data_IF_930174225797
#
_entry.id   IF_930174225797
#
_cell.length_a   1.000
_cell.length_b   1.000
_cell.length_c   1.000
_cell.angle_alpha   90.00
_cell.angle_beta   90.00
_cell.angle_gamma   90.00
#
_symmetry.space_group_name_H-M   'P 1'
#
loop_
_entity.id
_entity.type
_entity.pdbx_description
1 polymer ?
#
# COMPACT_ATOMS: atom_id res chain seq x y z
N UNK A 1 25.26 49.86 11.64
CA UNK A 1 24.21 48.83 12.52
C UNK A 1 24.81 47.45 12.49
N UNK A 2 25.35 46.60 13.64
CA UNK A 2 25.86 45.32 13.47
C UNK A 2 24.82 44.35 13.01
N UNK A 3 24.35 44.45 11.89
CA UNK A 3 23.89 43.33 11.18
C UNK A 3 24.21 41.66 11.25
N UNK A 4 23.85 41.09 11.51
CA UNK A 4 24.38 39.55 10.94
C UNK A 4 24.72 39.30 9.59
N UNK A 5 25.80 38.79 9.26
CA UNK A 5 25.86 38.28 7.93
C UNK A 5 24.91 37.31 7.38
N UNK A 6 24.45 38.11 5.90
CA UNK A 6 24.01 37.54 4.73
C UNK A 6 23.55 35.86 4.92
N UNK A 7 25.01 34.98 5.23
CA UNK A 7 24.72 33.69 4.98
C UNK A 7 24.11 32.98 6.53
N UNK A 8 24.25 33.83 7.56
CA UNK A 8 23.87 33.59 9.01
C UNK A 8 22.45 33.55 8.88
N UNK A 9 21.85 34.88 8.62
CA UNK A 9 20.26 35.31 7.92
C UNK A 9 19.95 34.07 6.83
N UNK A 10 20.60 33.58 5.94
CA UNK A 10 20.05 32.88 4.97
C UNK A 10 20.07 31.12 5.84
N UNK A 11 20.91 30.82 6.20
CA UNK A 11 21.20 29.69 7.18
C UNK A 11 19.89 29.29 8.26
N UNK A 12 19.45 30.70 8.67
CA UNK A 12 17.91 30.45 9.68
C UNK A 12 17.22 30.80 9.01
N UNK A 13 16.82 31.29 7.50
CA UNK A 13 15.27 31.24 6.96
C UNK A 13 15.24 29.81 6.15
N UNK A 14 16.13 29.54 6.02
CA UNK A 14 16.04 27.81 5.37
C UNK A 14 15.83 27.20 6.50
N UNK A 15 16.49 27.35 7.79
CA UNK A 15 16.05 25.91 8.73
C UNK A 15 14.73 26.28 9.42
N UNK A 16 14.22 27.75 9.36
CA UNK A 16 12.88 27.52 9.55
C UNK A 16 11.95 27.21 8.32
N UNK A 17 12.61 27.32 7.33
CA UNK A 17 10.90 26.97 5.93
C UNK A 17 11.41 25.50 5.82
N UNK A 18 12.67 24.64 6.37
CA UNK A 18 12.44 23.23 6.83
C UNK A 18 11.63 22.79 7.72
N UNK A 19 11.46 23.08 8.86
CA UNK A 19 10.93 23.16 10.16
C UNK A 19 9.66 23.27 10.03
N UNK A 20 9.18 24.07 9.13
CA UNK A 20 7.71 24.28 9.13
C UNK A 20 7.28 23.28 7.66
N UNK A 21 7.63 23.60 6.90
CA UNK A 21 7.62 22.53 5.95
C UNK A 21 7.46 21.18 6.67
N UNK A 22 8.19 20.45 7.51
CA UNK A 22 8.20 18.95 7.70
C UNK A 22 7.58 18.90 9.08
N UNK A 23 7.42 19.55 10.01
CA UNK A 23 6.71 19.32 11.23
C UNK A 23 5.01 20.30 11.07
N UNK A 24 5.12 21.42 10.30
CA UNK A 24 3.46 21.88 9.81
C UNK A 24 3.06 20.97 8.83
N UNK A 25 3.27 20.25 8.00
CA UNK A 25 3.04 19.29 7.45
C UNK A 25 2.18 18.55 8.30
N UNK A 26 3.32 17.90 9.23
CA UNK A 26 3.03 16.47 9.95
C UNK A 26 1.41 17.07 10.92
N UNK A 27 2.08 17.87 11.22
CA UNK A 27 0.75 18.53 12.02
C UNK A 27 -0.49 19.04 11.37
N UNK A 28 -0.56 19.54 10.23
CA UNK A 28 -1.55 19.67 9.34
C UNK A 28 -2.18 18.42 8.66
N UNK A 29 -1.43 17.31 8.49
CA UNK A 29 -1.80 15.83 8.40
C UNK A 29 -2.83 15.49 9.69
N UNK A 30 -2.13 15.28 10.82
CA UNK A 30 -2.90 14.96 12.22
C UNK A 30 -4.25 15.57 12.10
N UNK A 31 -4.28 17.03 11.60
CA UNK A 31 -5.29 17.48 12.19
C UNK A 31 -6.31 17.34 10.87
N UNK A 32 -5.90 17.10 9.53
CA UNK A 32 -6.91 16.57 8.31
C UNK A 32 -7.01 15.13 8.60
N UNK A 33 -6.51 14.17 9.01
CA UNK A 33 -6.36 12.64 9.53
C UNK A 33 -7.80 12.83 10.59
N UNK A 34 -8.23 13.64 11.49
CA UNK A 34 -9.39 14.04 12.23
C UNK A 34 -10.98 14.52 11.90
N UNK A 35 -10.65 14.73 10.56
CA UNK A 35 -11.83 15.78 10.07
C UNK A 35 -12.05 15.28 8.70
N UNK A 36 -11.26 14.52 7.82
CA UNK A 36 -11.34 13.84 7.14
C UNK A 36 -12.65 12.71 7.01
N UNK A 37 -13.65 12.25 6.01
CA UNK A 37 -14.36 11.40 5.76
C UNK A 37 -13.71 10.28 5.38
N UNK A 38 -12.29 9.79 5.01
CA UNK A 38 -11.35 9.02 5.04
C UNK A 38 -9.77 9.52 4.86
N UNK A 39 -8.92 8.53 5.16
CA UNK A 39 -8.05 8.48 5.35
C UNK A 39 -6.78 7.67 5.10
N UNK A 40 -5.81 7.49 4.29
CA UNK A 40 -5.08 6.32 3.55
C UNK A 40 -4.51 6.49 4.41
N UNK A 41 -4.61 6.23 5.85
CA UNK A 41 -3.32 6.33 7.12
C UNK A 41 -3.94 4.98 7.84
N UNK A 42 -3.05 3.92 8.69
CA UNK A 42 -3.14 3.19 9.39
C UNK A 42 -3.75 3.28 11.07
N UNK A 43 -2.78 4.60 11.21
CA UNK A 43 -3.11 5.06 12.58
C UNK A 43 -3.07 6.62 12.50
N UNK A 44 -3.56 6.94 13.48
CA UNK A 44 -3.58 8.25 13.37
C UNK A 44 -2.09 8.91 14.28
N UNK A 45 -1.65 10.18 13.53
CA UNK A 45 -0.74 10.27 13.81
C UNK A 45 -1.05 11.17 14.92
N UNK A 46 0.51 11.40 15.55
CA UNK A 46 0.17 11.99 17.20
C UNK A 46 0.54 13.57 16.35
N UNK A 47 0.07 14.72 16.94
CA UNK A 47 0.26 16.04 17.11
C UNK A 47 0.89 16.59 18.11
N UNK A 48 1.44 15.64 18.44
CA UNK A 48 2.38 16.05 20.07
C UNK A 48 3.63 16.53 19.68
N UNK A 49 4.72 15.47 18.85
CA UNK A 49 6.12 15.92 18.46
C UNK A 49 5.94 17.27 17.61
N UNK A 50 5.31 17.37 16.15
CA UNK A 50 5.40 18.49 15.55
C UNK A 50 4.95 19.82 16.55
N UNK A 51 3.79 19.73 17.23
CA UNK A 51 3.32 20.68 17.96
C UNK A 51 4.68 21.21 19.10
N UNK A 52 5.57 20.34 20.06
CA UNK A 52 6.19 20.90 20.53
C UNK A 52 7.65 21.17 19.50
N UNK A 53 8.17 20.98 18.60
CA UNK A 53 9.17 21.30 17.66
C UNK A 53 8.64 22.55 17.30
N UNK A 54 7.46 23.16 16.71
CA UNK A 54 7.14 24.31 16.19
C UNK A 54 6.62 25.03 17.50
N UNK A 55 6.64 24.99 18.87
CA UNK A 55 6.50 25.48 20.23
C UNK A 55 8.01 26.07 20.21
N UNK A 56 8.87 25.19 20.00
CA UNK A 56 10.20 25.66 20.35
C UNK A 56 11.02 26.57 19.13
N UNK A 57 10.48 25.91 17.91
CA UNK A 57 11.04 27.40 16.97
C UNK A 57 10.40 28.71 17.26
N UNK A 58 9.07 28.92 18.05
CA UNK A 58 8.28 30.11 18.06
C UNK A 58 9.39 30.71 19.06
N UNK A 59 9.63 30.15 20.08
CA UNK A 59 10.72 30.13 21.53
C UNK A 59 12.38 30.75 20.34
N UNK A 60 12.66 30.27 19.52
CA UNK A 60 13.88 30.03 18.63
C UNK A 60 14.02 31.15 18.45
N UNK A 61 12.90 31.77 17.32
CA UNK A 61 12.53 32.83 16.32
C UNK A 61 12.56 34.30 17.17
N UNK A 62 11.95 34.02 18.50
CA UNK A 62 11.70 35.32 19.30
C UNK A 62 12.88 35.25 20.19
N UNK A 63 14.03 34.71 20.01
CA UNK A 63 15.55 34.92 21.03
C UNK A 63 16.62 35.89 20.11
N UNK A 64 15.90 35.05 18.37
CA UNK A 64 16.71 35.90 17.58
C UNK A 64 15.87 37.03 17.01
N UNK A 65 14.90 37.34 17.08
CA UNK A 65 14.40 38.20 16.67
C UNK A 65 14.63 39.90 17.77
N UNK A 66 14.17 39.13 19.57
CA UNK A 66 13.93 40.27 20.64
C UNK A 66 15.30 40.11 20.98
N UNK A 67 16.07 38.97 20.92
CA UNK A 67 17.60 39.16 21.55
C UNK A 67 18.09 39.81 20.65
N UNK A 68 18.33 39.17 19.15
CA UNK A 68 19.78 39.58 18.19
C UNK A 68 19.54 40.87 17.41
N UNK A 69 18.43 41.09 16.79
CA UNK A 69 17.82 41.74 15.83
C UNK A 69 17.39 43.35 16.20
N UNK A 70 16.49 43.13 17.01
CA UNK A 70 15.75 44.34 17.75
C UNK A 70 16.93 44.67 18.61
N UNK A 71 17.87 44.04 19.19
CA UNK A 71 19.06 44.63 19.77
C UNK A 71 19.94 45.17 19.03
N UNK A 72 20.45 44.71 18.31
CA UNK A 72 21.55 44.95 17.05
C UNK A 72 23.09 44.39 17.19
N UNK A 73 22.36 43.29 17.97
CA UNK A 73 23.46 42.16 18.13
C UNK A 73 24.22 41.60 16.74
N UNK A 74 25.53 41.92 17.24
CA UNK A 74 26.67 41.54 15.88
C UNK A 74 26.33 40.14 15.99
N UNK A 75 27.12 39.24 15.08
CA UNK A 75 27.13 37.57 14.40
C UNK A 75 27.40 36.93 15.49
N UNK A 76 28.53 37.43 16.54
CA UNK A 76 28.97 36.66 17.78
C UNK A 76 27.75 36.02 18.34
N UNK A 77 26.15 36.53 17.96
CA UNK A 77 25.26 36.30 19.22
C UNK A 77 24.64 34.88 18.82
N UNK A 78 25.17 33.98 20.18
CA UNK A 78 24.58 32.82 19.73
C UNK A 78 23.29 32.44 19.61
N UNK A 79 21.87 33.08 20.18
CA UNK A 79 20.71 33.03 19.34
C UNK A 79 20.69 32.45 18.41
N UNK A 80 21.60 33.48 17.27
CA UNK A 80 21.60 32.74 15.49
C UNK A 80 21.61 31.23 15.22
N UNK A 81 22.29 30.37 16.15
CA UNK A 81 22.59 29.55 16.13
C UNK A 81 21.18 28.39 16.28
N UNK A 82 20.17 28.66 17.21
CA UNK A 82 19.26 28.17 17.91
C UNK A 82 18.41 27.58 16.51
N UNK A 83 17.93 27.90 15.47
CA UNK A 83 17.02 26.92 14.69
C UNK A 83 17.74 25.94 13.76
N UNK A 84 19.12 26.26 13.05
CA UNK A 84 19.99 24.94 12.73
C UNK A 84 20.19 24.33 13.79
N UNK A 85 20.48 24.14 15.03
CA UNK A 85 20.79 23.47 15.99
C UNK A 85 19.09 22.35 15.96
N UNK A 86 18.17 23.74 16.17
CA UNK A 86 17.03 22.66 16.60
C UNK A 86 16.84 21.66 15.09
N UNK A 87 16.46 22.24 13.65
CA UNK A 87 16.23 21.48 13.02
C UNK A 87 17.06 20.17 12.86
N UNK A 88 18.69 20.10 13.41
CA UNK A 88 19.23 18.59 13.36
C UNK A 88 18.97 18.13 14.20
N UNK A 89 19.09 18.54 15.52
CA UNK A 89 18.29 17.90 16.69
C UNK A 89 16.84 16.87 16.11
N UNK A 90 16.39 17.94 15.85
CA UNK A 90 14.91 17.39 15.26
C UNK A 90 14.67 16.15 14.59
N UNK A 91 15.43 16.30 13.59
CA UNK A 91 15.76 15.49 12.50
C UNK A 91 16.67 14.03 12.75
N UNK A 92 17.24 14.03 13.80
CA UNK A 92 18.46 13.30 14.35
C UNK A 92 17.35 12.49 15.29
N UNK A 93 16.34 13.01 16.15
CA UNK A 93 15.50 12.63 16.80
C UNK A 93 14.35 11.43 15.81
N UNK A 94 13.90 12.01 14.52
CA UNK A 94 13.24 12.01 14.24
C UNK A 94 13.39 9.94 13.03
N UNK A 95 14.80 10.45 12.57
CA UNK A 95 15.70 9.01 12.72
C UNK A 95 15.75 7.67 13.57
N UNK A 96 15.90 8.51 14.71
CA UNK A 96 16.51 7.45 15.70
C UNK A 96 15.12 6.64 15.92
N UNK A 97 13.85 7.27 16.01
CA UNK A 97 12.40 6.81 16.17
C UNK A 97 11.48 6.23 15.34
N UNK A 98 12.63 6.41 13.78
CA UNK A 98 11.95 6.19 12.54
C UNK A 98 12.45 4.68 11.93
N UNK A 99 13.64 4.30 12.72
CA UNK A 99 14.56 3.21 12.37
C UNK A 99 13.56 1.89 13.00
N UNK A 100 12.69 2.07 13.72
CA UNK A 100 11.90 0.69 14.01
C UNK A 100 10.33 0.40 13.23
N UNK A 101 10.04 1.45 12.22
CA UNK A 101 8.91 1.18 11.53
C UNK A 101 9.28 1.45 9.91
N UNK A 102 8.53 0.18 9.53
CA UNK A 102 8.33 -0.33 8.34
C UNK A 102 7.46 0.36 7.70
N UNK A 103 7.10 1.44 6.90
CA UNK A 103 5.72 2.28 6.38
C UNK A 103 5.58 1.57 5.44
N UNK A 104 4.40 0.78 6.08
CA UNK A 104 3.57 0.18 4.59
C UNK A 104 2.63 0.78 4.09
N UNK A 105 2.38 1.41 2.85
CA UNK A 105 1.55 2.20 2.06
C UNK A 105 0.36 1.34 2.63
N UNK A 106 -0.83 2.27 2.78
CA UNK A 106 -2.45 1.68 3.01
C UNK A 106 -2.72 1.40 1.50
N UNK A 107 -2.44 1.51 0.48
CA UNK A 107 -2.57 1.02 -0.83
C UNK A 107 -2.35 -0.54 -0.86
N UNK A 108 -0.66 -0.41 -0.56
CA UNK A 108 -0.15 -1.54 -0.79
C UNK A 108 -1.01 -2.52 0.05
N UNK A 109 -1.67 -2.38 1.92
CA UNK A 109 -2.17 -3.33 2.66
C UNK A 109 -3.46 -3.70 2.00
N UNK A 110 -4.43 -2.62 1.02
CA UNK A 110 -5.95 -3.06 0.66
C UNK A 110 -5.78 -3.48 -0.33
N UNK A 111 -4.52 -3.62 -1.04
CA UNK A 111 -4.10 -4.46 -2.19
C UNK A 111 -3.76 -5.81 -1.92
N UNK A 112 -2.78 -5.99 -0.71
CA UNK A 112 -2.54 -7.41 -0.51
C UNK A 112 -3.58 -8.55 0.07
N UNK A 113 -4.65 -6.94 1.49
CA UNK A 113 -5.86 -7.41 1.45
C UNK A 113 -7.26 -8.31 0.52
N UNK A 114 -7.20 -7.03 -0.29
CA UNK A 114 -7.84 -7.86 -1.60
C UNK A 114 -7.25 -9.26 -2.43
N UNK A 115 -6.01 -9.09 -2.80
CA UNK A 115 -5.38 -10.45 -3.76
C UNK A 115 -5.92 -11.59 -2.33
N UNK A 116 -5.76 -11.53 -1.05
CA UNK A 116 -6.03 -13.02 -0.11
C UNK A 116 -7.41 -13.03 -0.19
N UNK A 117 -8.40 -11.95 -0.42
CA UNK A 117 -9.89 -12.26 -0.40
C UNK A 117 -10.06 -12.77 -1.83
N UNK A 118 -9.29 -12.48 -2.71
CA UNK A 118 -9.84 -13.25 -4.43
C UNK A 118 -9.59 -14.64 -4.39
N UNK A 119 -8.10 -14.89 -3.60
CA UNK A 119 -7.09 -16.20 -3.27
C UNK A 119 -8.38 -16.80 -2.65
N UNK A 120 -8.94 -16.85 -1.42
CA UNK A 120 -9.86 -17.35 -1.00
C UNK A 120 -10.98 -17.38 -1.27
N UNK A 121 -11.96 -16.36 -2.05
CA UNK A 121 -12.80 -16.62 -3.25
C UNK A 121 -12.46 -17.43 -4.24
N UNK A 122 -11.06 -17.54 -5.20
CA UNK A 122 -10.99 -18.53 -6.03
C UNK A 122 -10.77 -20.38 -5.39
N UNK A 123 -10.59 -20.61 -4.29
CA UNK A 123 -10.64 -21.66 -4.12
C UNK A 123 -11.79 -22.20 -3.50
N UNK A 124 -12.67 -21.06 -3.15
CA UNK A 124 -14.26 -21.71 -3.26
C UNK A 124 -15.32 -22.02 -4.25
N UNK A 125 -14.11 -21.62 -5.40
CA UNK A 125 -14.91 -21.80 -6.81
C UNK A 125 -15.53 -23.29 -7.11
N UNK A 126 -16.42 -23.49 -7.89
CA UNK A 126 -16.36 -24.86 -8.50
C UNK A 126 -16.24 -25.09 -10.06
N UNK A 127 -15.50 -25.85 -10.22
CA UNK A 127 -15.27 -25.94 -11.91
C UNK A 127 -15.96 -25.11 -12.68
N UNK A 128 -17.18 -25.21 -12.52
CA UNK A 128 -18.26 -24.89 -13.92
C UNK A 128 -18.59 -23.30 -13.17
N UNK A 129 -18.29 -22.66 -11.88
CA UNK A 129 -19.49 -21.39 -11.04
C UNK A 129 -18.35 -20.83 -10.04
N UNK A 130 -18.40 -19.83 -10.07
CA UNK A 130 -18.32 -18.68 -8.67
C UNK A 130 -18.93 -18.67 -8.02
N UNK A 131 -18.39 -18.84 -6.21
CA UNK A 131 -19.51 -18.65 -5.21
C UNK A 131 -20.17 -17.65 -5.35
N UNK A 132 -21.46 -17.18 -5.20
CA UNK A 132 -22.40 -16.07 -5.02
C UNK A 132 -23.23 -15.72 -3.92
N UNK A 133 -22.94 -16.71 -2.72
CA UNK A 133 -24.04 -16.66 -1.81
C UNK A 133 -22.92 -15.25 -0.86
N UNK A 134 -23.77 -14.92 -0.50
CA UNK A 134 -23.23 -13.63 0.57
C UNK A 134 -22.38 -14.47 1.87
N UNK A 135 -23.48 -15.34 2.38
CA UNK A 135 -23.10 -16.46 3.78
C UNK A 135 -21.70 -17.11 3.47
N UNK A 136 -21.53 -17.30 2.39
CA UNK A 136 -20.13 -18.19 1.90
C UNK A 136 -19.00 -16.97 1.94
N UNK A 137 -19.30 -16.36 1.75
CA UNK A 137 -18.18 -15.19 1.08
C UNK A 137 -17.92 -14.65 2.40
N UNK A 138 -18.81 -14.13 3.31
CA UNK A 138 -18.32 -13.32 3.87
C UNK A 138 -17.54 -14.14 5.24
N UNK A 139 -17.60 -14.83 5.89
CA UNK A 139 -16.26 -15.47 6.66
C UNK A 139 -14.80 -15.04 6.29
N UNK A 140 -14.51 -14.87 4.64
CA UNK A 140 -13.46 -14.19 4.06
C UNK A 140 -12.77 -13.28 4.56
N UNK A 141 -13.49 -12.47 5.00
CA UNK A 141 -13.77 -11.01 5.14
C UNK A 141 -12.74 -11.07 6.69
N UNK A 142 -12.60 -11.68 7.58
CA UNK A 142 -12.27 -11.83 9.15
C UNK A 142 -10.76 -12.13 8.84
N UNK A 143 -10.21 -13.18 7.58
CA UNK A 143 -8.99 -13.75 7.01
C UNK A 143 -8.38 -12.46 6.60
N UNK A 144 -8.63 -10.96 6.32
CA UNK A 144 -8.36 -9.96 5.11
C UNK A 144 -7.73 -8.77 6.55
N UNK A 145 -8.36 -9.46 7.81
CA UNK A 145 -7.53 -8.71 9.15
C UNK A 145 -8.25 -7.47 9.11
N UNK A 146 -7.40 -6.28 9.10
CA UNK A 146 -8.55 -4.86 9.34
C UNK A 146 -7.70 -3.90 8.16
N UNK A 147 -9.14 -3.24 7.93
CA UNK A 147 -8.65 -2.60 6.77
C UNK A 147 -8.20 -1.04 6.94
N UNK A 148 -7.08 -0.78 6.10
CA UNK A 148 -5.93 0.35 6.30
C UNK A 148 -6.49 1.52 6.05
N UNK A 149 -7.86 2.64 7.00
CA UNK A 149 -7.79 3.44 6.64
C UNK A 149 -8.46 3.72 7.94
N UNK A 150 -8.24 5.09 8.31
CA UNK A 150 -9.25 5.95 9.48
C UNK A 150 -10.17 6.55 9.06
N UNK A 151 -11.71 6.54 9.13
CA UNK A 151 -12.68 7.14 9.18
C UNK A 151 -13.13 8.09 10.75
N UNK A 152 -12.90 9.55 9.90
CA UNK A 152 -13.25 10.72 11.30
C UNK A 152 -11.86 10.38 11.71
N UNK A 153 -11.05 9.79 11.44
CA UNK A 153 -10.13 9.68 12.69
C UNK A 153 -9.41 8.19 13.26
N UNK A 154 -11.13 7.68 13.11
CA UNK A 154 -10.96 6.08 13.76
C UNK A 154 -10.84 5.48 12.89
N UNK A 155 -9.62 4.02 13.70
CA UNK A 155 -9.61 2.99 12.68
C UNK A 155 -10.45 2.16 12.59
N UNK A 156 -10.56 2.01 11.32
CA UNK A 156 -11.26 0.90 11.17
C UNK A 156 -11.47 -0.82 11.44
N UNK A 157 -12.62 -1.36 12.15
CA UNK A 157 -12.82 -2.42 13.10
C UNK A 157 -12.40 -3.71 11.65
N UNK A 158 -13.59 -3.31 10.41
CA UNK A 158 -13.48 -4.89 10.15
C UNK A 158 -13.98 -4.41 8.52
N UNK A 159 -13.96 -5.53 7.81
CA UNK A 159 -14.14 -5.19 6.27
C UNK A 159 -15.26 -5.94 6.04
N UNK A 160 -16.78 -4.97 5.07
CA UNK A 160 -17.96 -5.23 4.67
C UNK A 160 -18.13 -5.89 3.31
N UNK A 161 -18.68 -6.39 3.06
CA UNK A 161 -19.27 -7.59 2.16
C UNK A 161 -20.76 -7.03 1.15
N UNK A 162 -20.50 -6.32 0.00
CA UNK A 162 -21.63 -6.23 -0.92
C UNK A 162 -21.38 -7.12 -2.01
N UNK A 163 -22.06 -8.37 -2.29
CA UNK A 163 -22.42 -8.79 -3.63
C UNK A 163 -23.38 -8.47 -4.76
N UNK A 164 -22.94 -8.41 -5.25
CA UNK A 164 -23.84 -7.96 -7.09
C UNK A 164 -23.81 -9.12 -8.23
N UNK A 165 -24.83 -9.04 -8.67
CA UNK A 165 -25.19 -10.19 -9.85
C UNK A 165 -25.54 -9.40 -10.93
N UNK A 166 -25.40 -10.58 -11.82
CA UNK A 166 -25.42 -10.02 -13.43
C UNK A 166 -24.99 -9.09 -13.90
N UNK A 167 -23.30 -8.79 -13.59
CA UNK A 167 -22.39 -7.38 -13.91
C UNK A 167 -21.92 -7.79 -15.20
N UNK A 168 -21.59 -7.06 -15.79
CA UNK A 168 -20.82 -7.27 -17.04
C UNK A 168 -19.64 -6.70 -16.96
N UNK A 169 -19.19 -6.40 -15.73
CA UNK A 169 -17.55 -6.06 -15.60
C UNK A 169 -17.44 -5.53 -14.22
N UNK A 170 -16.20 -5.45 -13.84
CA UNK A 170 -15.75 -4.38 -12.54
C UNK A 170 -16.46 -3.27 -12.19
N UNK A 171 -16.34 -2.88 -11.15
CA UNK A 171 -17.58 -1.85 -10.77
C UNK A 171 -16.89 -0.93 -10.57
N UNK A 172 -17.62 0.28 -11.36
CA UNK A 172 -16.65 1.44 -12.06
C UNK A 172 -17.14 2.62 -10.70
N UNK A 173 -17.90 2.44 -10.45
CA UNK A 173 -18.20 3.57 -9.15
C UNK A 173 -19.15 3.16 -7.94
N UNK A 174 -19.03 3.83 -6.64
CA UNK A 174 -19.42 3.35 -5.67
C UNK A 174 -20.07 4.36 -4.84
N UNK A 175 -20.58 5.29 -5.31
CA UNK A 175 -21.82 6.69 -4.48
C UNK A 175 -21.88 6.13 -3.43
N UNK A 176 -21.62 6.31 -2.06
CA UNK A 176 -22.53 6.22 -1.03
C UNK A 176 -22.41 4.33 -0.33
N UNK A 177 -21.31 3.75 -1.04
CA UNK A 177 -20.65 2.81 0.08
C UNK A 177 -19.58 3.07 1.09
N UNK A 178 -19.72 2.43 1.93
CA UNK A 178 -18.91 2.63 3.21
C UNK A 178 -17.34 2.33 2.56
N UNK A 179 -16.13 2.94 3.35
CA UNK A 179 -14.89 2.26 3.44
C UNK A 179 -15.08 1.00 3.58
N UNK A 180 -13.64 0.66 3.08
CA UNK A 180 -13.51 -1.20 3.65
C UNK A 180 -14.31 -1.79 3.14
N UNK A 181 -15.41 -1.57 1.95
CA UNK A 181 -16.33 -2.42 1.29
C UNK A 181 -15.56 -3.27 0.18
N UNK A 182 -15.96 -4.76 0.55
CA UNK A 182 -15.29 -5.22 -0.53
C UNK A 182 -16.55 -5.17 -1.86
N UNK A 183 -17.14 -5.16 -2.71
CA UNK A 183 -17.80 -4.96 -3.68
C UNK A 183 -17.47 -6.55 -4.80
N UNK A 184 -18.25 -7.40 -4.71
CA UNK A 184 -18.14 -8.75 -5.33
C UNK A 184 -19.41 -8.77 -6.43
N UNK A 185 -19.08 -8.74 -8.10
CA UNK A 185 -19.86 -8.36 -8.50
C UNK A 185 -19.53 -9.56 -9.54
N UNK A 186 -21.01 -10.90 -9.48
CA UNK A 186 -21.06 -11.50 -10.22
C UNK A 186 -21.19 -11.46 -12.14
N UNK A 187 -20.64 -12.50 -12.74
CA UNK A 187 -20.72 -12.59 -13.85
C UNK A 187 -22.65 -13.41 -14.42
N UNK A 188 -22.96 -12.75 -15.71
CA UNK A 188 -24.01 -13.34 -15.67
C UNK A 188 -23.43 -15.04 -15.93
N UNK A 189 -24.17 -16.13 -15.75
CA UNK A 189 -24.22 -17.27 -16.06
C UNK A 189 -22.74 -17.95 -14.91
N UNK A 190 -22.80 -17.12 -13.73
CA UNK A 190 -21.84 -17.06 -12.53
C UNK A 190 -20.12 -17.71 -13.20
N UNK A 191 -19.57 -17.45 -14.38
CA UNK A 191 -18.82 -17.82 -14.99
C UNK A 191 -17.45 -16.64 -14.63
N UNK A 192 -17.26 -15.57 -13.66
CA UNK A 192 -16.49 -15.00 -13.53
C UNK A 192 -17.07 -14.18 -12.34
N UNK A 193 -15.99 -13.58 -11.58
CA UNK A 193 -16.61 -12.35 -10.60
C UNK A 193 -15.19 -11.08 -10.48
N UNK A 194 -15.86 -10.14 -10.28
CA UNK A 194 -14.96 -9.10 -10.19
C UNK A 194 -15.18 -8.74 -8.98
N UNK A 195 -13.65 -8.25 -8.49
CA UNK A 195 -13.54 -7.90 -6.72
C UNK A 195 -12.63 -7.05 -6.73
N UNK A 196 -13.19 -5.76 -6.13
CA UNK A 196 -12.84 -4.39 -5.96
C UNK A 196 -13.32 -3.82 -4.64
N UNK A 197 -12.58 -3.04 -3.99
CA UNK A 197 -12.41 -2.24 -2.80
C UNK A 197 -12.77 -0.84 -2.57
N UNK A 198 -13.53 -0.67 -1.72
CA UNK A 198 -13.85 1.04 -1.49
C UNK A 198 -12.89 1.84 -0.43
N UNK A 199 -12.55 2.55 -1.15
CA UNK A 199 -11.12 2.92 -0.05
C UNK A 199 -10.95 4.37 -0.47
N UNK A 200 -9.53 4.77 -0.77
CA UNK A 200 -8.91 5.55 -1.83
C UNK A 200 -8.40 5.45 -2.46
N UNK A 201 -7.77 6.49 -3.67
CA UNK A 201 -7.22 6.22 -4.53
C UNK A 201 -5.47 6.25 -3.89
N UNK A 202 -4.47 5.50 -4.47
CA UNK A 202 -3.15 5.63 -4.39
C UNK A 202 -2.04 6.91 -4.54
N UNK A 203 -2.83 8.25 -5.26
CA UNK A 203 -2.67 9.58 -5.49
C UNK A 203 -3.50 10.29 -4.35
N UNK A 204 -4.17 9.67 -3.40
CA UNK A 204 -5.04 10.56 -2.69
C UNK A 204 -4.57 9.79 -1.24
N UNK A 205 -4.27 10.74 0.07
CA UNK A 205 -4.27 10.64 1.36
C UNK A 205 -5.31 10.75 2.11
N UNK A 206 -6.10 11.96 2.25
CA UNK A 206 -7.72 12.11 2.42
C UNK A 206 -8.27 12.62 1.53
N UNK A 207 -9.71 12.00 1.93
CA UNK A 207 -11.44 12.20 1.10
C UNK A 207 -12.20 11.44 1.73
N UNK A 208 -13.51 12.10 0.34
CA UNK A 208 -14.41 11.22 0.25
C UNK A 208 -14.18 9.39 -0.15
N UNK A 209 -14.89 8.54 0.70
CA UNK A 209 -14.40 7.01 -0.12
C UNK A 209 -14.76 6.61 -1.52
N UNK A 210 -14.19 6.36 -2.37
CA UNK A 210 -13.75 6.32 -3.87
C UNK A 210 -13.30 4.64 -3.49
N UNK A 211 -13.53 4.43 -5.42
CA UNK A 211 -13.04 3.08 -5.47
C UNK A 211 -11.62 3.11 -4.93
N UNK A 212 -10.81 1.86 -4.72
CA UNK A 212 -9.54 1.71 -4.83
C UNK A 212 -8.70 1.70 -5.76
N UNK A 213 -8.34 2.88 -6.16
CA UNK A 213 -7.40 2.93 -7.65
C UNK A 213 -6.09 3.45 -7.49
N UNK A 214 -5.38 2.87 -8.80
CA UNK A 214 -4.06 3.29 -9.12
C UNK A 214 -3.71 4.00 -10.46
N UNK A 215 -3.13 5.15 -10.61
CA UNK A 215 -2.80 6.12 -11.59
C UNK A 215 -4.24 5.83 -12.31
N UNK A 216 -4.92 6.00 -11.97
CA UNK A 216 -6.25 7.04 -12.79
C UNK A 216 -7.33 5.18 -13.04
N UNK A 217 -6.84 4.13 -13.39
CA UNK A 217 -7.61 3.28 -12.74
C UNK A 217 -7.54 2.43 -11.72
N UNK A 218 -9.19 2.09 -11.51
CA UNK A 218 -9.74 0.86 -11.00
C UNK A 218 -9.32 -0.24 -10.43
N UNK A 219 -8.25 -0.64 -9.69
CA UNK A 219 -7.82 -2.01 -9.01
C UNK A 219 -8.99 -3.22 -8.84
N UNK A 220 -9.25 -4.10 -9.83
CA UNK A 220 -10.14 -4.94 -9.58
C UNK A 220 -9.10 -6.48 -9.63
N UNK A 221 -9.39 -7.39 -9.14
CA UNK A 221 -8.99 -8.49 -8.88
C UNK A 221 -10.28 -9.73 -9.72
N UNK A 222 -9.91 -10.82 -10.42
CA UNK A 222 -10.66 -11.42 -11.53
C UNK A 222 -10.46 -13.21 -10.65
N UNK A 223 -12.19 -13.52 -10.39
CA UNK A 223 -12.03 -14.68 -9.46
C UNK A 223 -13.10 -15.46 -10.93
N UNK A 224 -12.46 -16.83 -11.14
CA UNK A 224 -12.81 -17.34 -12.28
C UNK A 224 -13.05 -19.07 -11.55
N UNK A 225 -13.55 -19.48 -12.38
CA UNK A 225 -14.08 -20.73 -11.97
C UNK A 225 -13.21 -21.83 -11.78
N UNK A 226 -12.42 -22.83 -10.86
CA UNK A 226 -11.26 -23.60 -11.06
C UNK A 226 -11.26 -24.36 -12.34
N UNK A 227 -10.04 -23.90 -12.75
CA UNK A 227 -9.84 -24.67 -14.27
C UNK A 227 -9.26 -25.81 -13.69
N UNK A 228 -9.38 -27.15 -14.04
CA UNK A 228 -9.55 -28.50 -14.27
C UNK A 228 -7.80 -28.53 -13.83
N UNK A 229 -7.21 -28.83 -13.11
CA UNK A 229 -5.85 -29.48 -13.07
C UNK A 229 -5.82 -30.38 -14.08
N UNK A 230 -5.29 -29.97 -15.34
CA UNK A 230 -4.09 -30.78 -16.09
C UNK A 230 -4.00 -31.72 -15.39
N UNK A 231 -3.87 -33.49 -15.28
CA UNK A 231 -3.72 -33.99 -14.31
C UNK A 231 -2.57 -34.00 -14.34
N UNK A 232 -1.23 -34.00 -13.51
CA UNK A 232 0.15 -34.08 -13.13
C UNK A 232 0.46 -35.63 -13.72
N UNK A 233 1.47 -34.89 -15.18
CA UNK A 233 1.93 -36.46 -15.85
C UNK A 233 2.47 -37.43 -14.78
N UNK A 234 1.71 -38.59 -14.81
CA UNK A 234 2.08 -39.33 -13.86
C UNK A 234 3.74 -39.51 -14.33
N UNK A 235 4.57 -39.31 -13.17
CA UNK A 235 6.04 -39.53 -13.26
C UNK A 235 6.53 -40.73 -13.58
N UNK A 236 6.70 -40.83 -14.93
CA UNK A 236 6.75 -42.15 -15.59
C UNK A 236 6.95 -42.79 -17.09
N UNK A 237 6.34 -41.91 -17.82
CA UNK A 237 6.36 -41.63 -19.31
C UNK A 237 6.83 -40.96 -20.00
N UNK A 238 7.73 -39.77 -19.73
CA UNK A 238 8.30 -39.25 -20.26
C UNK A 238 9.41 -39.75 -21.25
N UNK A 239 9.74 -41.17 -21.06
CA UNK A 239 11.08 -41.36 -21.45
C UNK A 239 11.23 -43.42 -22.17
N UNK A 240 9.58 -43.10 -21.96
CA UNK A 240 9.31 -44.81 -22.02
C UNK A 240 9.31 -45.10 -23.75
N UNK A 241 9.39 -44.40 -24.71
CA UNK A 241 9.91 -44.94 -26.25
C UNK A 241 11.38 -45.06 -26.92
N UNK A 242 12.47 -45.78 -26.17
CA UNK A 242 13.27 -46.36 -26.97
C UNK A 242 14.01 -47.47 -26.30
N UNK A 243 13.35 -48.69 -26.07
CA UNK A 243 13.83 -50.16 -26.32
C UNK A 243 14.22 -50.97 -27.67
N UNK A 244 15.26 -51.43 -27.45
CA UNK A 244 15.52 -51.59 -29.01
C UNK A 244 14.70 -52.58 -29.41
N UNK A 245 14.55 -52.76 -30.63
CA UNK A 245 14.07 -54.10 -31.22
C UNK A 245 15.41 -55.09 -31.42
N UNK A 246 15.11 -56.10 -30.24
CA UNK A 246 15.85 -57.59 -30.49
C UNK A 246 14.80 -58.37 -31.40
N UNK A 247 15.51 -58.57 -32.91
CA UNK A 247 15.28 -59.18 -33.50
C UNK A 247 16.51 -60.41 -33.77
N UNK A 248 17.07 -60.93 -32.73
CA UNK A 248 17.87 -61.95 -32.85
C UNK A 248 16.78 -63.56 -33.26
N UNK A 249 16.25 -63.24 -34.70
CA UNK A 249 16.09 -64.75 -35.44
C UNK A 249 17.38 -65.14 -36.27
N UNK A 250 18.16 -66.39 -35.20
CA UNK A 250 18.60 -66.74 -35.73
C UNK A 250 18.48 -68.08 -36.15
N UNK A 251 18.35 -67.84 -37.69
CA UNK A 251 18.63 -69.53 -38.51
C UNK A 251 19.34 -69.07 -39.90
N UNK A 252 20.60 -69.46 -40.34
CA UNK A 252 21.19 -69.89 -41.74
C UNK A 252 21.19 -69.39 -42.78
N UNK A 253 22.58 -69.18 -43.41
CA UNK A 253 22.77 -69.91 -44.27
C UNK A 253 23.34 -68.76 -45.69
N UNK A 254 24.73 -68.79 -45.71
CA UNK A 254 24.87 -68.21 -47.51
C UNK A 254 26.41 -67.40 -47.57
N UNK A 255 27.51 -68.47 -47.54
CA UNK A 255 29.03 -67.76 -48.18
C UNK A 255 28.78 -66.28 -49.17
N UNK A 256 29.78 -66.01 -49.26
CA UNK A 256 30.46 -65.22 -50.43
C UNK A 256 30.82 -63.59 -50.36
N UNK A 257 31.44 -62.76 -50.13
CA UNK A 257 32.84 -62.57 -50.80
C UNK A 257 32.57 -61.27 -52.06
N UNK A 258 33.07 -60.04 -51.93
CA UNK A 258 34.55 -59.91 -51.82
C UNK A 258 35.28 -58.50 -51.50
N UNK A 259 35.91 -58.33 -51.06
CA UNK A 259 36.68 -56.51 -50.84
C UNK A 259 37.48 -56.93 -52.18
N UNK A 260 37.83 -55.66 -52.91
CA UNK A 260 39.01 -54.52 -52.33
C UNK A 260 38.12 -52.49 -51.67
#
# INVERSE_FOLDING_TARGET
MTLPSRKTLLGNVLSLAAIAWIYGGDLSDAVRARSAEVSALVELPSPVRPAVVLSLTALALGVVVLGGLARGKAEDFKGYRLLPILLVGSLFADLVLAESRIPIDSTDMASMSLQRFQKLAQELSTQTTVAEDPRVLQPLLEEMGRPPYLVRGEPMTAYTLQVRKDCEGPVRAAPGVLPGTVLYCVAPERKAAWVTMVGLSAETRFGPPELLAARGEVRFLLVQPAIPDEAPPEPGDAFRDSAPSQLDGATDGGTSSLQP
#
